data_IF_844651830298
#
_entry.id   IF_844651830298
#
_cell.length_a   1.000
_cell.length_b   1.000
_cell.length_c   1.000
_cell.angle_alpha   90.00
_cell.angle_beta   90.00
_cell.angle_gamma   90.00
#
_symmetry.space_group_name_H-M   'P 1'
#
loop_
_entity.id
_entity.type
_entity.pdbx_description
1 polymer ?
#
# COMPACT_ATOMS: atom_id res chain seq x y z
N UNK A 1 12.94 24.34 8.79
CA UNK A 1 13.80 22.97 8.53
C UNK A 1 12.69 21.88 8.78
N UNK A 2 11.97 21.80 7.36
CA UNK A 2 10.89 20.58 7.51
C UNK A 2 11.93 19.23 7.58
N UNK A 3 11.20 18.23 8.09
CA UNK A 3 11.22 17.36 8.68
C UNK A 3 11.17 16.09 7.43
N UNK A 4 12.17 15.21 6.93
CA UNK A 4 12.04 14.72 5.57
C UNK A 4 11.03 13.24 5.92
N UNK A 5 11.37 13.05 7.20
CA UNK A 5 10.54 11.31 7.52
C UNK A 5 9.26 11.73 8.17
N UNK A 6 8.14 10.77 7.33
CA UNK A 6 6.68 10.80 7.79
C UNK A 6 6.59 9.33 8.78
N UNK A 7 6.05 9.56 10.21
CA UNK A 7 5.69 8.71 11.09
C UNK A 7 4.58 8.49 11.88
N UNK A 8 3.90 7.54 11.84
CA UNK A 8 2.61 8.09 12.53
C UNK A 8 1.48 7.72 11.34
N UNK A 9 1.29 7.62 9.98
CA UNK A 9 0.40 7.71 8.80
C UNK A 9 0.79 6.67 7.96
N UNK A 10 -0.52 6.42 6.67
CA UNK A 10 -0.16 5.57 5.71
C UNK A 10 1.24 6.46 4.76
N UNK A 11 2.11 6.32 4.50
CA UNK A 11 3.63 6.51 3.70
C UNK A 11 3.09 6.13 2.09
N UNK A 12 2.53 6.82 1.49
CA UNK A 12 3.27 7.27 -0.24
C UNK A 12 4.08 8.08 -0.68
N UNK A 13 3.71 8.16 -2.07
CA UNK A 13 4.41 8.93 -2.87
C UNK A 13 6.36 8.73 -2.53
N UNK A 14 7.18 9.92 -2.43
CA UNK A 14 8.37 10.43 -2.33
C UNK A 14 9.12 9.96 -1.55
N UNK A 15 8.12 9.67 -0.21
CA UNK A 15 8.41 8.90 1.36
C UNK A 15 8.72 7.45 1.42
N UNK A 16 7.56 6.75 -0.13
CA UNK A 16 7.45 5.34 0.14
C UNK A 16 9.05 4.98 -0.43
N UNK A 17 9.71 3.94 -0.36
CA UNK A 17 10.90 3.44 -0.71
C UNK A 17 11.09 2.21 -0.42
N UNK A 18 11.19 1.67 -1.92
CA UNK A 18 12.05 -0.05 -1.78
C UNK A 18 11.16 -1.16 -1.39
N UNK A 19 10.55 -0.82 -2.17
CA UNK A 19 9.16 -2.14 -2.03
C UNK A 19 7.87 -2.12 -3.09
N UNK A 20 9.37 -2.54 -4.54
CA UNK A 20 9.22 -2.74 -5.72
C UNK A 20 7.97 -3.86 -5.88
N UNK A 21 8.77 -4.47 -5.29
CA UNK A 21 8.20 -6.33 -5.88
C UNK A 21 7.04 -6.57 -4.80
N UNK A 22 6.75 -6.03 -3.95
CA UNK A 22 5.56 -6.52 -3.05
C UNK A 22 4.42 -5.10 -3.84
N UNK A 23 4.96 -4.09 -3.98
CA UNK A 23 3.88 -3.36 -4.82
C UNK A 23 2.91 -4.24 -6.01
N UNK A 24 4.43 -4.49 -6.81
CA UNK A 24 4.16 -5.37 -8.14
C UNK A 24 3.03 -6.68 -7.67
N UNK A 25 2.99 -7.55 -6.84
CA UNK A 25 2.59 -9.13 -6.42
C UNK A 25 1.10 -7.67 -5.99
N UNK A 26 0.98 -6.65 -5.37
CA UNK A 26 -0.19 -6.43 -4.42
C UNK A 26 -1.26 -6.03 -5.71
N UNK A 27 -0.52 -5.34 -6.41
CA UNK A 27 -1.48 -4.69 -7.71
C UNK A 27 -1.39 -5.88 -9.14
N UNK A 28 -0.95 -6.83 -9.33
CA UNK A 28 -1.85 -8.48 -10.32
C UNK A 28 -3.16 -8.80 -9.19
N UNK A 29 -2.93 -8.91 -7.76
CA UNK A 29 -4.02 -9.36 -7.08
C UNK A 29 -5.31 -8.40 -7.18
N UNK A 30 -5.15 -7.27 -7.17
CA UNK A 30 -5.84 -6.34 -7.71
C UNK A 30 -6.33 -6.31 -9.21
N UNK A 31 -5.85 -6.54 -10.01
CA UNK A 31 -5.85 -7.21 -11.11
C UNK A 31 -6.64 -8.11 -11.71
N UNK A 32 -6.56 -9.57 -11.28
CA UNK A 32 -7.17 -10.61 -11.12
C UNK A 32 -8.34 -11.25 -10.53
N UNK A 33 -9.11 -11.72 -10.56
CA UNK A 33 -9.97 -12.45 -9.36
C UNK A 33 -9.08 -13.22 -8.51
N UNK A 34 -8.65 -12.74 -7.15
CA UNK A 34 -7.69 -13.36 -6.50
C UNK A 34 -8.22 -13.35 -5.26
N UNK A 35 -7.66 -13.71 -4.46
CA UNK A 35 -7.42 -13.13 -2.66
C UNK A 35 -6.16 -13.34 -2.13
N UNK A 36 -5.28 -11.66 -1.76
CA UNK A 36 -3.95 -12.00 -0.94
C UNK A 36 -3.93 -11.40 0.38
N UNK A 37 -2.97 -12.47 0.90
CA UNK A 37 -2.90 -12.12 2.73
C UNK A 37 -1.58 -11.18 2.08
N UNK A 38 -1.46 -10.13 2.92
CA UNK A 38 -0.42 -9.10 3.07
C UNK A 38 0.18 -8.98 4.50
N UNK A 39 0.95 -10.13 4.73
CA UNK A 39 1.40 -10.18 6.63
C UNK A 39 2.96 -9.72 6.98
N UNK A 40 3.32 -9.59 8.45
CA UNK A 40 4.16 -9.10 8.46
C UNK A 40 4.35 -8.35 9.98
N UNK A 41 5.37 -8.45 10.77
CA UNK A 41 5.33 -7.37 12.13
C UNK A 41 4.45 -5.96 12.30
N UNK A 42 3.98 -5.34 13.15
CA UNK A 42 3.50 -4.19 13.58
C UNK A 42 4.50 -3.08 12.70
N UNK A 43 4.16 -2.00 12.24
CA UNK A 43 5.01 -0.84 11.71
C UNK A 43 5.88 -1.51 10.74
N UNK A 44 5.76 -2.48 9.63
CA UNK A 44 6.49 -3.04 8.89
C UNK A 44 6.05 -2.48 7.27
N UNK A 45 5.03 -1.45 7.38
CA UNK A 45 4.55 -0.67 6.02
C UNK A 45 3.64 -1.48 5.47
N UNK A 46 3.30 -2.53 6.18
CA UNK A 46 2.17 -3.45 5.15
C UNK A 46 1.02 -2.68 4.81
N UNK A 47 0.43 -1.63 5.51
CA UNK A 47 -0.74 -0.99 5.05
C UNK A 47 -0.28 0.16 3.79
N UNK A 48 0.57 0.90 4.18
CA UNK A 48 1.33 1.60 3.09
C UNK A 48 1.52 1.09 1.69
N UNK A 49 2.16 -0.22 1.85
CA UNK A 49 2.20 -0.78 0.67
C UNK A 49 1.20 -0.97 -0.23
N UNK A 50 0.31 -1.37 0.28
CA UNK A 50 -1.44 -1.67 0.19
C UNK A 50 -2.15 -0.66 -0.51
N UNK A 51 -1.93 0.77 0.31
CA UNK A 51 -2.66 2.29 -0.18
C UNK A 51 -1.32 2.84 -1.24
N UNK A 52 -0.66 2.37 -1.25
CA UNK A 52 0.24 2.59 -2.68
C UNK A 52 0.33 2.05 -3.92
N UNK A 53 -0.26 0.99 -3.59
CA UNK A 53 -0.68 -0.19 -4.95
C UNK A 53 -2.36 0.22 -5.02
N UNK A 54 -3.21 0.72 -4.06
CA UNK A 54 -4.52 1.08 -4.21
C UNK A 54 -4.29 2.51 -4.79
N UNK A 55 -3.53 3.82 -4.99
CA UNK A 55 -3.58 4.48 -5.66
C UNK A 55 -3.37 4.53 -6.69
N UNK A 56 -2.16 3.61 -7.28
CA UNK A 56 -1.56 3.25 -8.50
C UNK A 56 -2.56 2.40 -9.53
N UNK A 57 -3.78 1.50 -8.89
CA UNK A 57 -5.03 0.68 -9.47
C UNK A 57 -6.07 1.75 -9.48
N UNK A 58 -6.06 3.08 -8.88
CA UNK A 58 -7.14 3.86 -8.90
C UNK A 58 -6.70 4.81 -10.34
N UNK A 59 -5.65 5.07 -10.00
CA UNK A 59 -4.95 5.74 -11.90
C UNK A 59 -5.17 5.12 -13.28
N UNK A 60 -5.32 3.79 -12.72
CA UNK A 60 -5.10 2.86 -13.95
C UNK A 60 -6.81 2.58 -14.42
N UNK A 61 -7.72 3.21 -13.88
CA UNK A 61 -8.74 3.06 -13.81
C UNK A 61 -9.94 1.91 -13.03
N UNK A 62 -8.86 1.69 -11.42
CA UNK A 62 -9.75 0.67 -10.88
C UNK A 62 -10.50 1.56 -9.79
N UNK A 63 -11.30 0.77 -9.33
CA UNK A 63 -12.42 0.82 -7.83
C UNK A 63 -11.93 0.65 -6.63
N UNK A 64 -11.02 1.15 -5.61
CA UNK A 64 -10.82 0.44 -4.36
C UNK A 64 -11.64 0.83 -3.51
N UNK A 65 -12.45 -0.27 -2.55
CA UNK A 65 -13.26 -0.35 -1.17
C UNK A 65 -11.99 -0.53 -0.20
N UNK A 66 -11.67 0.43 0.61
CA UNK A 66 -11.00 -0.01 1.82
C UNK A 66 -11.84 -0.05 2.77
N UNK A 67 -11.77 -0.99 3.83
CA UNK A 67 -12.03 -1.20 5.47
C UNK A 67 -10.82 -1.22 5.92
N UNK A 68 -10.83 -0.84 6.90
CA UNK A 68 -9.93 -0.87 8.33
C UNK A 68 -11.06 -1.41 9.61
N UNK A 69 -10.27 -2.80 9.84
CA UNK A 69 -10.64 -3.69 11.02
C UNK A 69 -9.77 -3.73 12.72
N UNK A 70 -9.01 -2.73 12.05
CA UNK A 70 -8.19 -2.92 13.74
C UNK A 70 -9.27 -1.82 14.74
N UNK A 71 -8.91 -2.51 15.51
CA UNK A 71 -10.12 -2.45 16.96
C UNK A 71 -9.07 -1.50 17.90
#
# INVERSE_FOLDING_TARGET
>A
MTIPFRVGEHVTGEYFTDRADEVRRILRAMREPSRLLVHGQRRQGKSSAIHYAAGRFEEEGGVVLWVDVAT
#
